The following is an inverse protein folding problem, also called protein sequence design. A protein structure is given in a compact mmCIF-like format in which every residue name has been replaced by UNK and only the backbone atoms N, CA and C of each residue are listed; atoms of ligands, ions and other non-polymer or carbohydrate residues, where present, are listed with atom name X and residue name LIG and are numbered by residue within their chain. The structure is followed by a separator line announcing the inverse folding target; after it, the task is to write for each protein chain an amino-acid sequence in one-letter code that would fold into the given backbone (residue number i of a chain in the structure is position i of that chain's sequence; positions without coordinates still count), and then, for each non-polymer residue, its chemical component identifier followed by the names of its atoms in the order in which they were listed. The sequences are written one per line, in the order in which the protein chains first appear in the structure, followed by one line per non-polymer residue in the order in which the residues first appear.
data_IF_495518001588
#
_entry.id   IF_495518001588
#
_cell.length_a   1.000
_cell.length_b   1.000
_cell.length_c   1.000
_cell.angle_alpha   90.00
_cell.angle_beta   90.00
_cell.angle_gamma   90.00
#
_symmetry.space_group_name_H-M   'P 1'
#
loop_
_entity.id
_entity.type
_entity.pdbx_description
1 polymer ?
#
# COMPACT_ATOMS: atom_id res chain seq x y z
N UNK A 1 -3.11 5.38 -19.12
CA UNK A 1 -4.59 5.71 -18.43
C UNK A 1 -4.28 5.67 -17.09
N UNK A 2 -5.10 6.18 -16.84
CA UNK A 2 -4.93 6.69 -15.00
C UNK A 2 -6.11 4.86 -14.55
N UNK A 3 -5.35 3.93 -13.68
CA UNK A 3 -6.76 3.04 -12.86
C UNK A 3 -8.31 3.93 -12.40
N UNK A 4 -8.90 2.91 -12.84
CA UNK A 4 -10.41 3.42 -12.15
C UNK A 4 -10.05 2.80 -11.39
N UNK A 5 -10.32 3.54 -9.54
CA UNK A 5 -10.73 3.30 -8.40
C UNK A 5 -12.03 2.93 -8.29
N UNK A 6 -11.80 1.98 -7.28
CA UNK A 6 -13.49 1.82 -6.94
C UNK A 6 -13.74 1.53 -5.51
N UNK A 7 -14.33 2.00 -4.51
CA UNK A 7 -14.97 1.86 -3.42
C UNK A 7 -14.93 0.17 -2.75
N UNK A 8 -14.27 -0.27 -1.40
CA UNK A 8 -13.16 -1.23 -1.32
C UNK A 8 -12.27 -2.17 -1.58
N UNK A 9 -12.08 -1.19 -2.51
CA UNK A 9 -10.70 -1.64 -3.66
C UNK A 9 -9.43 -1.56 -2.49
N UNK A 10 -8.63 -2.64 -2.49
CA UNK A 10 -6.96 -2.48 -1.68
C UNK A 10 -6.05 -1.78 -2.65
N UNK A 11 -5.53 -0.78 -2.32
CA UNK A 11 -4.28 -0.01 -2.48
C UNK A 11 -2.94 0.54 -1.73
N UNK A 12 -2.31 0.91 -2.05
CA UNK A 12 -0.75 1.36 -1.44
C UNK A 12 -1.11 2.53 -1.90
N UNK A 13 -0.69 3.54 -0.53
CA UNK A 13 0.04 5.33 -0.97
C UNK A 13 1.47 5.37 -0.73
N UNK A 14 1.81 6.10 -1.49
CA UNK A 14 3.15 6.58 -1.82
C UNK A 14 3.58 7.53 -0.55
N UNK A 15 4.73 6.82 -0.17
CA UNK A 15 5.38 7.70 0.98
C UNK A 15 5.50 9.27 0.99
N UNK A 16 5.72 9.40 -0.27
CA UNK A 16 5.73 10.72 -0.27
C UNK A 16 4.98 12.01 0.48
N UNK A 17 3.69 11.87 0.66
CA UNK A 17 2.76 11.98 1.54
C UNK A 17 2.87 12.03 3.13
N UNK A 18 3.72 11.15 3.33
CA UNK A 18 4.27 11.20 5.00
C UNK A 18 5.57 11.76 5.00
N UNK A 19 5.13 12.79 6.28
CA UNK A 19 6.36 13.23 6.54
C UNK A 19 6.47 12.30 7.84
N UNK A 20 7.96 12.77 8.21
CA UNK A 20 8.37 11.82 9.16
C UNK A 20 8.58 10.22 9.69
N UNK A 21 8.00 9.51 8.29
CA UNK A 21 9.01 7.95 8.56
C UNK A 21 10.20 7.88 8.79
N UNK A 22 9.98 6.93 9.95
CA UNK A 22 11.19 6.30 10.73
C UNK A 22 11.85 5.80 9.71
N UNK A 23 13.24 5.77 9.99
CA UNK A 23 14.34 5.58 9.15
C UNK A 23 14.91 6.35 7.72
N UNK A 24 16.34 5.85 7.36
CA UNK A 24 16.98 6.17 6.53
C UNK A 24 16.07 6.59 5.23
N UNK A 25 15.73 7.38 4.57
CA UNK A 25 15.18 7.45 2.96
C UNK A 25 15.63 6.30 1.74
N UNK A 26 16.88 6.14 2.03
CA UNK A 26 17.27 4.89 1.49
C UNK A 26 16.70 3.46 1.39
N UNK A 27 16.29 3.31 2.20
CA UNK A 27 15.50 1.90 2.79
C UNK A 27 14.51 2.18 3.31
N UNK A 28 13.23 3.24 3.46
CA UNK A 28 12.00 3.16 3.72
C UNK A 28 11.25 2.64 2.38
N UNK A 29 10.47 1.89 2.70
CA UNK A 29 9.44 1.78 0.96
C UNK A 29 8.79 3.21 0.70
N UNK A 30 8.91 2.45 -0.47
CA UNK A 30 8.17 3.81 -1.35
C UNK A 30 6.64 3.82 -1.10
N UNK A 31 6.21 2.72 -1.16
CA UNK A 31 4.60 2.81 -0.28
C UNK A 31 4.22 2.28 0.65
N UNK A 32 3.16 2.28 1.45
CA UNK A 32 2.34 1.83 2.68
C UNK A 32 0.90 1.34 1.96
N UNK A 33 1.00 0.03 3.02
CA UNK A 33 -0.47 -0.14 3.00
C UNK A 33 -0.79 -1.95 3.02
N UNK A 34 -1.53 -2.67 2.86
CA UNK A 34 -2.63 -2.15 2.16
C UNK A 34 -3.71 -1.75 2.88
N UNK A 35 -4.71 -0.39 1.93
CA UNK A 35 -5.42 0.55 2.56
C UNK A 35 -6.56 0.25 1.84
N UNK A 36 -7.94 0.88 2.27
CA UNK A 36 -9.06 0.44 1.79
C UNK A 36 -9.78 1.39 1.38
N UNK A 37 -9.73 2.12 -0.21
CA UNK A 37 -10.77 3.01 -0.43
C UNK A 37 -12.08 3.09 0.26
N UNK A 38 -12.32 4.36 0.89
CA UNK A 38 -14.08 4.49 1.55
C UNK A 38 -14.67 5.17 0.21
N UNK A 39 -14.11 6.19 -0.26
CA UNK A 39 -14.34 6.92 -1.52
C UNK A 39 -13.95 7.48 -2.60
N UNK A 40 -14.36 7.45 -3.41
CA UNK A 40 -13.49 8.30 -4.52
C UNK A 40 -13.94 9.87 -4.67
N UNK A 41 -13.11 11.01 -4.75
CA UNK A 41 -13.56 12.43 -4.37
C UNK A 41 -13.25 13.16 -5.77
N UNK A 42 -14.56 13.28 -6.68
CA UNK A 42 -14.35 13.71 -7.86
C UNK A 42 -13.44 12.82 -8.59
N UNK A 43 -12.65 13.24 -9.92
CA UNK A 43 -12.00 12.33 -10.69
C UNK A 43 -10.64 11.82 -10.63
N UNK A 44 -9.99 13.11 -9.66
CA UNK A 44 -8.48 12.65 -9.34
C UNK A 44 -8.31 11.95 -7.73
N UNK A 45 -8.88 12.56 -6.99
CA UNK A 45 -8.55 12.06 -5.39
C UNK A 45 -9.57 10.79 -5.09
N UNK A 46 -9.06 10.07 -3.66
CA UNK A 46 -9.85 8.65 -3.60
C UNK A 46 -9.29 9.16 -1.86
N UNK A 47 -10.47 8.94 -0.86
CA UNK A 47 -9.91 8.29 0.48
C UNK A 47 -9.85 7.33 0.73
N UNK A 48 -9.11 6.76 1.30
CA UNK A 48 -8.68 5.53 2.29
C UNK A 48 -8.66 5.71 3.91
N UNK A 49 -9.10 4.35 4.50
CA UNK A 49 -8.79 3.81 5.49
C UNK A 49 -7.20 3.69 5.69
N UNK A 50 -7.17 4.32 7.02
CA UNK A 50 -5.38 4.83 7.45
C UNK A 50 -5.78 3.67 8.71
N UNK A 51 -4.58 3.26 8.98
CA UNK A 51 -4.52 2.60 10.24
C UNK A 51 -4.00 3.52 11.64
N UNK A 52 -4.12 2.93 12.60
CA UNK A 52 -3.87 4.33 13.87
C UNK A 52 -2.56 5.02 13.38
N UNK A 53 -1.57 4.00 13.21
CA UNK A 53 -0.13 4.71 13.30
C UNK A 53 -0.42 5.97 12.23
N UNK A 54 -1.00 6.12 11.37
CA UNK A 54 -1.11 7.26 10.51
C UNK A 54 -2.27 7.78 10.64
N UNK A 55 -3.46 7.90 11.63
CA UNK A 55 -4.26 8.75 12.14
C UNK A 55 -4.51 10.12 11.88
N UNK A 56 -3.19 10.72 12.13
CA UNK A 56 -2.97 12.13 12.32
C UNK A 56 -2.49 12.22 10.52
N UNK A 57 -2.55 11.75 9.82
CA UNK A 57 -2.26 12.13 8.53
C UNK A 57 -3.19 12.27 7.71
N UNK A 58 -3.69 13.02 6.73
CA UNK A 58 -4.79 13.41 5.48
C UNK A 58 -5.22 12.03 4.91
N UNK A 59 -6.41 11.89 4.70
CA UNK A 59 -6.59 10.16 4.74
C UNK A 59 -6.83 10.28 2.88
N UNK A 60 -6.89 11.86 2.77
CA UNK A 60 -7.26 11.81 1.00
C UNK A 60 -6.27 11.80 0.53
N UNK A 61 -5.92 11.32 -0.72
CA UNK A 61 -5.06 11.57 -1.62
C UNK A 61 -5.00 11.27 -3.11
N UNK A 62 -4.47 12.37 -4.13
CA UNK A 62 -4.70 11.98 -5.44
C UNK A 62 -4.22 10.55 -5.82
N UNK A 63 -5.22 10.25 -7.34
CA UNK A 63 -4.97 8.85 -7.54
C UNK A 63 -3.66 8.40 -8.56
N UNK A 64 -2.54 9.53 -8.38
CA UNK A 64 -1.66 9.30 -9.24
C UNK A 64 -0.39 9.13 -7.72
N UNK A 65 -0.68 9.00 -6.54
CA UNK A 65 -0.09 8.31 -5.47
C UNK A 65 -0.21 7.42 -4.95
N UNK A 66 -1.47 6.87 -5.62
CA UNK A 66 -2.11 5.69 -5.12
C UNK A 66 -1.83 4.18 -5.89
N UNK A 67 -1.80 3.20 -5.81
CA UNK A 67 -1.16 2.23 -6.90
C UNK A 67 -2.33 0.59 -6.19
N UNK A 68 -2.67 0.39 -7.03
CA UNK A 68 -3.34 -1.08 -7.09
C UNK A 68 -2.65 -2.21 -6.27
N UNK A 69 -3.12 -2.59 -4.99
CA UNK A 69 -2.57 -3.67 -4.37
C UNK A 69 -3.20 -5.09 -5.09
N UNK A 70 -2.02 -6.12 -5.34
CA UNK A 70 -2.46 -7.17 -5.68
C UNK A 70 -1.23 -7.91 -4.87
N UNK A 71 -2.33 -8.95 -4.24
CA UNK A 71 -2.14 -9.77 -3.52
C UNK A 71 -1.41 -10.90 -4.15
N UNK A 72 -0.14 -11.51 -3.59
CA UNK A 72 0.71 -12.34 -4.01
C UNK A 72 -0.05 -13.82 -4.05
N UNK A 73 -0.79 -14.40 -5.37
CA UNK A 73 -1.21 -15.50 -4.87
C UNK A 73 -0.02 -16.87 -5.20
N UNK A 74 -0.35 -17.79 -4.50
CA UNK A 74 0.73 -18.98 -4.40
C UNK A 74 1.03 -19.11 -5.28
N UNK A 75 -0.10 -19.56 -6.53
CA UNK A 75 0.19 -19.67 -8.15
C UNK A 75 1.12 -19.22 -8.71
N UNK A 76 1.75 -17.88 -8.55
CA UNK A 76 2.07 -17.02 -9.64
C UNK A 76 3.52 -17.16 -8.91
N UNK A 77 4.02 -17.58 -7.15
CA UNK A 77 5.58 -17.85 -6.71
C UNK A 77 5.65 -18.67 -6.11
N UNK A 78 5.09 -20.17 -6.19
CA UNK A 78 4.98 -21.43 -5.51
C UNK A 78 6.27 -21.60 -4.84
N UNK A 79 7.64 -21.17 -4.77
CA UNK A 79 8.39 -21.33 -4.24
C UNK A 79 8.73 -20.38 -2.98
N UNK A 80 8.03 -19.17 -2.63
CA UNK A 80 7.69 -18.06 -1.53
C UNK A 80 7.84 -18.88 -0.50
N UNK A 81 6.99 -19.60 0.02
CA UNK A 81 6.94 -20.63 1.27
C UNK A 81 7.77 -21.90 1.30
N UNK A 82 8.85 -21.75 0.94
CA UNK A 82 9.95 -22.11 1.32
C UNK A 82 10.69 -22.40 2.50
N UNK A 83 9.70 -22.49 3.74
CA UNK A 83 10.24 -22.10 5.18
C UNK A 83 11.71 -22.91 5.21
N UNK A 84 13.22 -22.40 5.32
CA UNK A 84 14.28 -22.95 5.31
C UNK A 84 14.30 -23.60 6.50
N UNK A 85 13.73 -25.09 6.67
CA UNK A 85 14.34 -25.95 7.49
C UNK A 85 16.10 -25.81 7.69
N UNK A 86 16.56 -25.41 8.79
CA UNK A 86 18.36 -25.61 9.19
C UNK A 86 18.44 -26.99 9.47
N UNK A 87 18.74 -27.81 8.27
CA UNK A 87 19.43 -29.20 8.68
C UNK A 87 20.14 -28.70 9.54
N UNK A 88 20.37 -29.22 10.52
CA UNK A 88 21.56 -29.29 11.69
C UNK A 88 22.45 -30.39 11.09
N UNK A 89 23.74 -30.34 11.10
CA UNK A 89 24.61 -31.16 11.19
C UNK A 89 24.91 -31.64 11.91
#
# INVERSE_FOLDING_TARGET
MAPDFKEGDRVLVSTISFNKLKGPKKIRYLFLGPFIIIKSIGKNSVEVTLTEEFSRKHPVFPVSFVKPYFQTGEDKFPSRNKTYIHKKW
#
